data_IF_923389231954
#
_entry.id   IF_923389231954
#
_cell.length_a   1.000
_cell.length_b   1.000
_cell.length_c   1.000
_cell.angle_alpha   90.00
_cell.angle_beta   90.00
_cell.angle_gamma   90.00
#
_symmetry.space_group_name_H-M   'P 1'
#
loop_
_entity.id
_entity.type
_entity.pdbx_description
1 polymer ?
#
# COMPACT_ATOMS: atom_id res chain seq x y z
N UNK A 1 4.25 -28.55 17.46
CA UNK A 1 4.54 -27.47 17.94
C UNK A 1 5.65 -27.84 19.22
N UNK A 2 6.74 -28.00 18.73
CA UNK A 2 8.03 -28.41 19.56
C UNK A 2 8.79 -27.16 20.46
N UNK A 3 8.97 -26.92 21.82
CA UNK A 3 9.17 -26.18 21.92
C UNK A 3 9.25 -24.41 21.77
N UNK A 4 8.58 -24.40 20.85
CA UNK A 4 7.91 -22.66 20.33
C UNK A 4 8.27 -23.28 18.75
N UNK A 5 8.66 -24.11 18.41
CA UNK A 5 9.02 -24.19 16.97
C UNK A 5 8.11 -24.91 15.82
N UNK A 6 7.41 -24.29 15.25
CA UNK A 6 6.29 -24.96 14.90
C UNK A 6 7.07 -26.05 13.09
N UNK A 7 6.96 -27.51 13.52
CA UNK A 7 7.71 -28.08 12.16
C UNK A 7 6.18 -28.50 11.28
N UNK A 8 6.47 -28.45 10.09
CA UNK A 8 5.28 -28.58 9.16
C UNK A 8 6.17 -29.53 8.07
N UNK A 9 5.90 -30.87 7.91
CA UNK A 9 5.51 -31.75 7.29
C UNK A 9 5.36 -31.66 6.08
N UNK A 10 6.25 -32.04 4.93
CA UNK A 10 5.88 -32.10 3.28
C UNK A 10 7.08 -33.58 2.83
N UNK A 11 5.82 -34.24 2.63
CA UNK A 11 6.00 -35.90 2.10
C UNK A 11 5.74 -36.39 0.90
N UNK A 12 6.46 -37.09 0.11
CA UNK A 12 6.12 -37.96 -0.83
C UNK A 12 5.45 -36.78 -2.03
N UNK A 13 4.92 -36.99 -3.30
CA UNK A 13 4.30 -36.24 -4.15
C UNK A 13 3.63 -35.20 -3.84
N UNK A 14 4.09 -33.85 -4.10
CA UNK A 14 3.30 -32.35 -3.69
C UNK A 14 2.21 -32.70 -5.17
N UNK A 15 0.91 -32.39 -4.89
CA UNK A 15 -0.22 -31.91 -5.58
C UNK A 15 -0.95 -30.38 -4.74
N UNK A 16 -1.42 -29.82 -6.12
CA UNK A 16 -1.90 -28.60 -5.16
C UNK A 16 -3.37 -28.79 -4.27
N UNK A 17 -3.94 -29.66 -4.28
CA UNK A 17 -4.76 -29.79 -3.36
C UNK A 17 -5.17 -31.78 -3.09
N UNK A 18 -5.86 -32.33 -2.27
CA UNK A 18 -6.05 -33.18 -1.77
C UNK A 18 -6.83 -34.03 -3.18
N UNK A 19 -6.08 -35.00 -3.78
CA UNK A 19 -6.57 -35.91 -4.32
C UNK A 19 -7.08 -37.27 -4.07
N UNK A 20 -7.76 -37.82 -4.56
CA UNK A 20 -8.53 -39.63 -4.33
C UNK A 20 -7.08 -40.13 -4.17
N UNK A 21 -6.15 -40.24 -5.35
CA UNK A 21 -4.89 -40.71 -5.15
C UNK A 21 -4.01 -40.58 -3.91
N UNK A 22 -3.84 -39.11 -3.98
CA UNK A 22 -2.49 -38.83 -2.54
C UNK A 22 -3.61 -39.23 -1.08
N UNK A 23 -4.60 -39.18 -0.89
CA UNK A 23 -5.44 -40.23 0.20
C UNK A 23 -5.35 -40.99 0.40
N UNK A 24 -5.07 -42.20 -0.74
CA UNK A 24 -4.98 -43.52 -0.75
C UNK A 24 -3.88 -43.88 -0.84
N UNK A 25 -2.31 -43.25 -1.63
CA UNK A 25 -1.43 -43.77 -1.56
C UNK A 25 -0.35 -42.77 -1.13
N UNK A 26 -0.65 -41.86 -0.34
CA UNK A 26 0.29 -40.94 -0.11
C UNK A 26 0.75 -39.52 -0.72
N UNK A 27 0.99 -38.62 -0.11
CA UNK A 27 0.75 -37.40 -0.84
C UNK A 27 0.61 -35.63 -0.10
N UNK A 28 1.87 -34.70 -0.54
CA UNK A 28 1.19 -33.91 0.41
C UNK A 28 0.65 -32.85 -0.62
N UNK A 29 -0.64 -32.63 -0.14
CA UNK A 29 -1.55 -31.34 -0.57
C UNK A 29 -0.77 -29.85 -0.19
N UNK A 30 -0.55 -28.78 -1.26
CA UNK A 30 0.47 -27.84 -0.79
C UNK A 30 -0.42 -26.73 -0.39
N UNK A 31 -1.73 -26.48 -0.31
CA UNK A 31 -3.02 -25.90 -0.06
C UNK A 31 -2.67 -25.96 1.80
N UNK A 32 -2.58 -27.02 1.91
CA UNK A 32 -3.07 -27.78 3.60
C UNK A 32 -1.67 -27.58 4.08
N UNK A 33 -0.33 -27.78 3.16
CA UNK A 33 0.61 -26.99 3.47
C UNK A 33 0.81 -25.62 4.13
N UNK A 34 0.62 -24.48 2.87
CA UNK A 34 -0.06 -23.31 3.03
C UNK A 34 -1.05 -22.88 4.49
N UNK A 35 -1.79 -23.35 4.65
CA UNK A 35 -2.63 -23.03 5.41
C UNK A 35 -2.35 -23.64 6.96
N UNK A 36 -1.48 -24.44 7.00
CA UNK A 36 -0.50 -24.89 7.87
C UNK A 36 0.55 -23.91 8.43
N UNK A 37 1.34 -23.41 7.57
CA UNK A 37 2.44 -23.15 7.30
C UNK A 37 1.67 -21.20 7.66
N UNK A 38 0.32 -20.94 7.44
CA UNK A 38 -0.24 -19.16 7.72
C UNK A 38 -0.64 -19.35 9.43
N UNK A 39 -0.99 -20.27 9.97
CA UNK A 39 -1.24 -20.60 11.39
C UNK A 39 -0.29 -20.32 12.44
N UNK A 40 0.76 -21.17 11.94
CA UNK A 40 2.32 -21.04 12.42
C UNK A 40 2.81 -19.77 12.59
N UNK A 41 2.63 -18.69 11.52
CA UNK A 41 2.91 -17.84 11.25
C UNK A 41 2.00 -16.46 11.94
N UNK A 42 1.39 -16.62 12.33
CA UNK A 42 0.09 -16.05 12.98
C UNK A 42 0.35 -16.62 14.38
N UNK A 43 0.34 -17.54 14.89
CA UNK A 43 0.18 -17.56 16.29
C UNK A 43 1.91 -17.44 17.22
N UNK A 44 1.16 -16.53 18.24
CA UNK A 44 2.25 -15.92 18.89
C UNK A 44 2.96 -17.01 19.69
N UNK A 45 3.01 -18.26 20.08
CA UNK A 45 3.79 -19.11 20.61
C UNK A 45 4.65 -19.97 19.82
N UNK A 46 4.42 -20.02 18.37
CA UNK A 46 4.98 -20.05 17.56
C UNK A 46 6.46 -18.83 17.31
N UNK A 47 7.44 -19.36 17.46
CA UNK A 47 8.61 -18.32 17.41
C UNK A 47 9.46 -18.53 15.94
N UNK A 48 9.38 -20.12 14.94
CA UNK A 48 10.39 -20.36 14.24
C UNK A 48 9.58 -21.40 13.48
N UNK A 49 9.70 -21.73 12.58
CA UNK A 49 9.13 -22.65 11.26
C UNK A 49 10.16 -23.35 10.84
N UNK A 50 10.12 -24.69 10.77
CA UNK A 50 10.83 -25.84 10.02
C UNK A 50 9.98 -26.35 9.10
N UNK A 51 10.38 -26.47 7.89
CA UNK A 51 9.63 -27.08 7.02
C UNK A 51 10.40 -28.70 6.55
N UNK A 52 9.69 -29.36 7.21
CA UNK A 52 10.39 -31.10 7.39
C UNK A 52 9.90 -31.82 5.84
N UNK A 53 10.99 -31.59 4.99
CA UNK A 53 10.90 -32.08 3.45
C UNK A 53 11.47 -33.35 3.33
N UNK A 54 10.95 -34.01 2.68
CA UNK A 54 10.96 -35.39 1.71
C UNK A 54 10.04 -36.02 0.69
N UNK A 55 10.31 -35.32 -0.14
CA UNK A 55 9.53 -35.29 -1.14
C UNK A 55 10.24 -35.47 -2.45
N UNK A 56 10.20 -35.96 -3.37
CA UNK A 56 10.46 -35.96 -4.78
C UNK A 56 9.90 -34.68 -5.71
N UNK A 57 9.26 -33.92 -5.13
CA UNK A 57 8.31 -32.78 -5.90
C UNK A 57 7.13 -32.90 -6.26
N UNK A 58 6.73 -32.79 -7.29
CA UNK A 58 5.46 -32.88 -7.94
C UNK A 58 4.64 -32.06 -8.96
N UNK A 59 3.25 -31.66 -8.58
CA UNK A 59 2.89 -30.66 -9.85
C UNK A 59 3.56 -29.72 -10.04
N UNK A 60 4.09 -28.43 -10.78
CA UNK A 60 4.07 -27.29 -10.80
C UNK A 60 2.87 -26.46 -10.82
N UNK A 61 1.57 -26.58 -10.74
CA UNK A 61 0.60 -25.79 -10.13
C UNK A 61 0.54 -25.91 -8.69
N UNK A 62 0.35 -24.78 -7.88
CA UNK A 62 0.48 -25.10 -6.32
C UNK A 62 2.03 -24.32 -5.87
N UNK A 63 2.85 -25.01 -6.41
CA UNK A 63 4.10 -24.99 -6.24
C UNK A 63 4.98 -23.13 -5.97
N UNK A 64 4.53 -22.32 -6.82
CA UNK A 64 4.94 -21.66 -7.10
C UNK A 64 4.15 -20.41 -5.75
N UNK A 65 3.07 -20.98 -5.91
CA UNK A 65 2.00 -20.23 -4.83
C UNK A 65 2.34 -20.57 -3.36
N UNK A 66 2.82 -21.46 -3.14
CA UNK A 66 3.20 -21.92 -1.69
C UNK A 66 4.62 -21.18 -1.69
N UNK A 67 5.19 -21.37 -2.53
CA UNK A 67 7.36 -20.91 -2.43
C UNK A 67 6.50 -19.59 -2.18
N UNK A 68 5.96 -18.68 -2.78
CA UNK A 68 5.63 -17.25 -2.74
C UNK A 68 5.16 -16.73 -1.94
N UNK A 69 4.53 -17.77 -1.08
CA UNK A 69 3.68 -17.20 0.53
C UNK A 69 4.70 -17.67 1.69
N UNK A 70 5.41 -18.71 1.33
CA UNK A 70 7.20 -18.69 2.32
C UNK A 70 7.56 -17.53 2.00
N UNK A 71 7.95 -16.97 0.74
CA UNK A 71 9.20 -15.94 0.97
C UNK A 71 8.58 -14.66 1.23
N UNK A 72 7.41 -14.74 1.50
CA UNK A 72 7.24 -13.16 1.71
C UNK A 72 6.81 -12.79 3.05
N UNK A 73 6.85 -14.31 4.32
CA UNK A 73 6.80 -14.27 5.73
C UNK A 73 8.05 -14.20 6.23
N UNK A 74 9.37 -14.10 5.04
CA UNK A 74 10.53 -14.21 5.73
C UNK A 74 10.72 -13.13 6.18
N UNK A 75 11.29 -12.94 7.50
CA UNK A 75 12.19 -11.62 8.05
C UNK A 75 10.58 -11.56 9.53
N UNK A 76 9.36 -11.89 9.42
CA UNK A 76 8.92 -12.09 10.75
C UNK A 76 8.66 -13.40 11.45
N UNK A 77 9.44 -14.25 10.95
CA UNK A 77 9.81 -15.56 11.98
C UNK A 77 10.92 -16.53 11.55
N UNK A 78 11.25 -16.72 12.10
CA UNK A 78 12.79 -17.43 11.20
C UNK A 78 12.29 -18.69 10.71
N UNK A 79 12.70 -18.74 8.97
CA UNK A 79 12.09 -20.17 8.12
C UNK A 79 13.31 -21.05 7.83
N UNK A 80 13.05 -22.27 8.29
CA UNK A 80 14.21 -23.21 7.74
C UNK A 80 13.32 -24.71 6.75
N UNK A 81 14.69 -24.55 5.88
CA UNK A 81 14.09 -26.31 5.29
C UNK A 81 14.97 -27.16 5.47
N UNK A 82 14.44 -28.16 6.33
CA UNK A 82 15.09 -29.19 6.39
C UNK A 82 14.83 -30.65 5.35
N UNK A 83 16.40 -31.36 4.85
CA UNK A 83 15.95 -32.50 3.73
C UNK A 83 15.82 -33.68 4.73
N UNK A 84 15.15 -34.57 5.01
CA UNK A 84 14.93 -35.59 5.94
C UNK A 84 15.08 -36.75 4.30
N UNK A 85 15.71 -36.54 3.59
CA UNK A 85 15.98 -37.66 2.79
C UNK A 85 16.04 -37.45 1.63
N UNK A 86 14.65 -36.72 0.71
CA UNK A 86 14.76 -35.95 -0.52
C UNK A 86 14.05 -34.86 -0.38
N UNK A 87 14.56 -33.75 -0.85
CA UNK A 87 13.84 -32.47 -1.74
C UNK A 87 14.34 -31.83 -2.95
N UNK A 88 13.77 -32.78 -3.86
CA UNK A 88 13.83 -32.33 -5.40
C UNK A 88 12.59 -31.55 -5.90
N UNK A 89 12.97 -31.26 -6.56
CA UNK A 89 11.86 -30.69 -8.09
C UNK A 89 10.82 -29.88 -7.32
N UNK A 90 10.01 -30.01 -7.41
CA UNK A 90 8.58 -28.76 -6.79
C UNK A 90 9.18 -28.61 -5.19
N UNK A 91 9.82 -29.54 -4.36
CA UNK A 91 9.81 -29.59 -3.06
C UNK A 91 10.87 -28.94 -2.90
N UNK A 92 12.05 -28.52 -4.00
CA UNK A 92 13.09 -27.90 -3.69
C UNK A 92 12.89 -26.56 -3.99
N UNK A 93 12.03 -26.01 -4.76
CA UNK A 93 11.38 -24.95 -5.48
C UNK A 93 11.16 -24.33 -3.84
N UNK A 94 9.67 -25.34 -3.52
CA UNK A 94 9.43 -24.87 -2.24
C UNK A 94 9.85 -24.31 -1.24
N UNK A 95 10.99 -25.63 -1.24
CA UNK A 95 12.23 -25.18 0.44
C UNK A 95 13.20 -24.53 0.09
N UNK A 96 13.70 -24.04 -0.81
CA UNK A 96 14.08 -22.98 -1.42
C UNK A 96 13.76 -21.29 -1.13
N UNK A 97 12.75 -21.43 -0.97
CA UNK A 97 11.97 -20.15 -0.02
C UNK A 97 11.81 -20.01 1.14
N UNK A 98 12.20 -20.76 1.53
CA UNK A 98 13.34 -19.95 3.28
C UNK A 98 14.22 -19.90 3.19
N UNK A 99 14.72 -19.18 4.48
CA UNK A 99 15.76 -18.52 4.60
C UNK A 99 16.99 -19.29 4.77
N UNK A 100 16.93 -20.16 5.20
CA UNK A 100 18.04 -21.74 5.31
C UNK A 100 17.55 -22.42 4.65
N UNK A 101 18.70 -23.61 4.40
CA UNK A 101 18.27 -25.15 3.95
C UNK A 101 19.24 -25.97 4.10
N UNK A 102 18.94 -26.87 5.33
CA UNK A 102 19.81 -27.95 6.03
C UNK A 102 19.49 -29.43 5.49
N UNK A 103 20.42 -30.34 5.49
CA UNK A 103 20.07 -31.44 5.12
C UNK A 103 20.66 -32.28 6.20
N UNK A 104 19.54 -33.73 6.24
CA UNK A 104 19.72 -34.54 7.90
C UNK A 104 21.06 -35.21 7.22
N UNK A 105 22.04 -35.32 6.69
CA UNK A 105 23.09 -35.80 6.26
C UNK A 105 23.30 -36.34 5.08
N UNK A 106 24.82 -36.90 4.64
CA UNK A 106 25.62 -37.10 3.59
C UNK A 106 24.87 -38.16 2.33
N UNK A 107 23.88 -38.67 3.08
CA UNK A 107 23.09 -39.22 2.11
C UNK A 107 21.45 -38.48 1.89
N UNK A 108 21.29 -37.71 1.99
CA UNK A 108 20.27 -36.88 1.73
C UNK A 108 20.59 -36.28 0.89
N UNK A 109 19.31 -36.41 -0.41
CA UNK A 109 19.61 -35.44 -1.42
C UNK A 109 18.63 -34.19 -2.16
N UNK A 110 18.98 -33.32 -2.88
CA UNK A 110 18.36 -32.14 -3.22
C UNK A 110 18.67 -31.92 -4.52
N UNK A 111 18.03 -30.72 -4.97
CA UNK A 111 18.08 -30.66 -6.13
C UNK A 111 16.91 -31.23 -7.30
N UNK A 112 17.49 -31.93 -8.64
CA UNK A 112 16.36 -31.67 -8.91
C UNK A 112 15.58 -30.50 -10.13
N UNK A 113 16.51 -29.31 -10.19
CA UNK A 113 15.60 -28.21 -10.86
C UNK A 113 15.55 -28.64 -12.17
N UNK A 114 14.38 -28.48 -12.50
CA UNK A 114 13.91 -29.15 -13.63
C UNK A 114 12.53 -29.20 -13.96
N UNK A 115 11.84 -29.55 -14.98
CA UNK A 115 10.42 -29.51 -15.63
C UNK A 115 10.06 -30.97 -16.40
N UNK A 116 9.57 -31.77 -16.42
CA UNK A 116 8.99 -33.09 -17.40
C UNK A 116 7.68 -33.03 -17.70
N UNK A 117 7.51 -32.84 -19.50
CA UNK A 117 6.50 -33.18 -19.90
C UNK A 117 5.97 -34.41 -19.99
N UNK A 118 5.13 -35.81 -20.09
CA UNK A 118 5.42 -36.59 -20.52
C UNK A 118 4.18 -37.13 -21.56
N UNK A 119 4.46 -37.72 -22.77
CA UNK A 119 3.50 -37.67 -23.98
C UNK A 119 3.12 -39.28 -23.51
N UNK A 120 2.21 -40.14 -23.77
CA UNK A 120 2.23 -41.58 -23.65
C UNK A 120 1.38 -41.86 -24.98
N UNK A 121 2.03 -42.27 -26.03
CA UNK A 121 1.26 -42.86 -27.16
C UNK A 121 0.59 -44.27 -26.74
N UNK A 122 -0.73 -44.24 -26.96
CA UNK A 122 -1.38 -45.41 -26.72
C UNK A 122 -2.34 -45.98 -28.60
N UNK A 123 -1.92 -45.50 -28.80
CA UNK A 123 -2.30 -45.74 -30.49
C UNK A 123 -2.61 -47.03 -30.80
N UNK A 124 -1.59 -47.92 -30.22
CA UNK A 124 -0.95 -49.59 -31.07
C UNK A 124 -2.21 -50.17 -30.14
N UNK A 125 -2.39 -50.01 -28.94
CA UNK A 125 -3.45 -50.74 -27.53
C UNK A 125 -4.25 -50.03 -28.58
N UNK A 126 -5.00 -49.02 -28.98
CA UNK A 126 -6.39 -49.28 -29.05
C UNK A 126 -6.63 -49.86 -30.18
N UNK A 127 -5.80 -50.01 -31.45
CA UNK A 127 -5.70 -50.93 -32.32
C UNK A 127 -5.75 -52.36 -32.31
N UNK A 128 -5.90 -52.95 -31.12
CA UNK A 128 -5.52 -54.39 -30.59
C UNK A 128 -6.63 -54.41 -30.00
N UNK A 129 -7.19 -53.33 -29.23
CA UNK A 129 -8.41 -53.43 -28.76
C UNK A 129 -9.85 -53.14 -29.94
N UNK A 130 -9.54 -53.18 -30.93
CA UNK A 130 -10.34 -52.64 -32.09
C UNK A 130 -10.80 -51.52 -31.63
N UNK A 131 -9.92 -50.45 -31.16
CA UNK A 131 -11.02 -48.74 -30.87
C UNK A 131 -10.46 -47.92 -32.16
N UNK A 132 -11.28 -46.95 -32.80
CA UNK A 132 -10.94 -46.34 -33.90
C UNK A 132 -11.23 -44.60 -32.71
N UNK A 133 -10.05 -44.00 -32.90
CA UNK A 133 -10.85 -42.23 -31.97
C UNK A 133 -10.82 -41.39 -32.84
N UNK A 134 -12.08 -40.86 -32.71
CA UNK A 134 -11.89 -39.92 -33.95
C UNK A 134 -12.12 -38.10 -33.26
N UNK A 135 -10.96 -37.48 -33.35
CA UNK A 135 -11.44 -36.37 -32.79
C UNK A 135 -11.52 -34.99 -33.75
N UNK A 136 -12.71 -34.66 -32.52
CA UNK A 136 -13.29 -33.36 -33.74
C UNK A 136 -13.25 -32.03 -32.88
N UNK A 137 -12.63 -31.28 -33.29
CA UNK A 137 -11.89 -30.02 -32.71
C UNK A 137 -12.33 -28.88 -32.92
N UNK A 138 -12.16 -28.10 -32.26
CA UNK A 138 -11.97 -26.48 -33.07
C UNK A 138 -10.55 -25.49 -32.01
N UNK A 139 -9.84 -25.15 -32.47
CA UNK A 139 -8.39 -24.43 -32.65
C UNK A 139 -7.21 -25.24 -32.35
N UNK A 140 -6.17 -25.02 -33.26
CA UNK A 140 -5.15 -25.07 -34.01
C UNK A 140 -4.22 -26.48 -33.13
N UNK A 141 -4.39 -26.14 -31.93
CA UNK A 141 -3.40 -26.93 -31.04
C UNK A 141 -4.22 -27.72 -29.91
N UNK A 142 -5.44 -27.72 -30.11
CA UNK A 142 -6.82 -28.57 -29.45
C UNK A 142 -5.76 -30.25 -29.47
N UNK A 143 -5.61 -30.83 -28.57
CA UNK A 143 -5.67 -32.05 -28.48
C UNK A 143 -4.35 -32.79 -29.63
N UNK A 144 -3.19 -31.81 -29.69
CA UNK A 144 -2.29 -31.70 -30.57
C UNK A 144 -1.13 -32.75 -29.87
N UNK A 145 -1.36 -33.04 -28.55
CA UNK A 145 -0.57 -33.90 -27.84
C UNK A 145 -1.97 -35.01 -27.05
N UNK A 146 -2.62 -35.69 -27.95
CA UNK A 146 -3.39 -36.57 -27.83
C UNK A 146 -2.80 -37.86 -27.84
N UNK A 147 -3.17 -38.47 -26.48
CA UNK A 147 -2.36 -40.01 -26.20
C UNK A 147 -2.65 -41.04 -27.28
N UNK A 148 -3.88 -40.90 -28.43
CA UNK A 148 -4.82 -41.86 -29.51
C UNK A 148 -4.10 -42.09 -30.29
N UNK A 149 -2.78 -41.04 -30.53
CA UNK A 149 -1.68 -40.57 -31.99
C UNK A 149 -0.47 -40.76 -31.36
N UNK A 150 0.58 -40.84 -32.51
CA UNK A 150 1.89 -40.50 -32.35
C UNK A 150 2.29 -39.07 -32.18
N UNK A 151 2.77 -38.89 -31.35
CA UNK A 151 3.09 -37.05 -31.00
C UNK A 151 3.80 -36.63 -32.62
N UNK A 152 3.56 -35.74 -33.26
CA UNK A 152 3.60 -35.08 -34.21
C UNK A 152 4.86 -33.86 -33.70
N UNK A 153 5.68 -33.94 -34.77
CA UNK A 153 7.26 -32.94 -34.13
C UNK A 153 6.24 -31.14 -33.99
N UNK A 154 5.66 -30.62 -34.58
CA UNK A 154 4.90 -29.52 -33.81
C UNK A 154 3.56 -29.44 -32.66
N UNK A 155 3.83 -30.66 -32.25
CA UNK A 155 3.28 -31.16 -30.33
C UNK A 155 4.35 -31.51 -30.20
N UNK A 156 5.41 -31.80 -30.41
CA UNK A 156 6.48 -31.97 -29.61
C UNK A 156 7.11 -30.38 -29.19
N UNK A 157 7.14 -29.41 -30.17
CA UNK A 157 7.61 -28.24 -30.26
C UNK A 157 6.89 -27.46 -29.34
N UNK A 158 5.55 -27.56 -29.28
CA UNK A 158 5.18 -26.79 -28.65
C UNK A 158 4.67 -27.35 -27.09
N UNK A 159 4.88 -28.52 -26.88
CA UNK A 159 5.11 -29.11 -25.52
C UNK A 159 6.79 -28.64 -25.02
N UNK A 160 7.30 -28.75 -25.66
CA UNK A 160 8.86 -28.02 -25.35
C UNK A 160 9.05 -26.64 -24.94
N UNK A 161 8.45 -26.00 -25.67
CA UNK A 161 7.86 -24.70 -25.13
C UNK A 161 7.25 -23.93 -23.80
N UNK A 162 6.31 -24.66 -23.49
CA UNK A 162 5.75 -24.97 -22.50
C UNK A 162 6.58 -25.08 -21.24
N UNK A 163 7.34 -26.23 -21.33
CA UNK A 163 8.24 -26.71 -20.39
C UNK A 163 9.64 -26.04 -20.14
N UNK A 164 9.98 -25.06 -21.29
CA UNK A 164 10.76 -24.26 -20.92
C UNK A 164 10.69 -23.00 -20.40
N UNK A 165 9.22 -22.43 -20.83
CA UNK A 165 8.91 -21.30 -20.18
C UNK A 165 8.81 -21.38 -18.37
N UNK A 166 7.84 -22.83 -18.24
CA UNK A 166 7.94 -23.35 -16.73
C UNK A 166 9.48 -23.41 -15.86
N UNK A 167 10.36 -23.86 -16.89
CA UNK A 167 11.95 -24.06 -16.13
C UNK A 167 12.67 -22.70 -15.93
N UNK A 168 12.47 -21.14 -16.95
CA UNK A 168 12.86 -20.41 -16.54
C UNK A 168 12.09 -19.70 -15.45
N UNK A 169 10.71 -20.07 -14.98
CA UNK A 169 10.14 -19.53 -13.78
C UNK A 169 10.55 -20.01 -13.11
N UNK A 170 11.26 -21.72 -12.44
CA UNK A 170 11.28 -21.90 -11.87
C UNK A 170 13.40 -21.87 -11.31
N UNK A 171 14.00 -21.43 -12.30
CA UNK A 171 15.45 -20.64 -12.18
C UNK A 171 15.32 -19.93 -11.77
N UNK A 172 14.85 -18.73 -12.17
CA UNK A 172 14.68 -17.22 -11.84
C UNK A 172 14.24 -17.33 -10.22
N UNK A 173 12.78 -18.12 -9.85
CA UNK A 173 12.10 -17.85 -8.64
C UNK A 173 13.74 -18.64 -7.44
N UNK A 174 14.37 -19.70 -7.75
CA UNK A 174 15.61 -20.11 -6.80
C UNK A 174 16.77 -19.20 -6.69
N UNK A 175 17.01 -18.72 -8.43
CA UNK A 175 17.65 -17.50 -8.21
C UNK A 175 17.35 -16.64 -7.06
N UNK A 176 16.40 -15.78 -7.53
CA UNK A 176 15.54 -14.59 -6.21
C UNK A 176 15.95 -15.13 -4.54
N UNK A 177 15.68 -16.49 -4.37
CA UNK A 177 15.03 -17.14 -2.91
C UNK A 177 16.47 -17.65 -2.66
N UNK A 178 17.34 -17.23 -2.95
CA UNK A 178 18.79 -17.99 -2.96
C UNK A 178 19.45 -16.57 -2.89
N UNK A 179 19.26 -15.47 -3.69
CA UNK A 179 19.85 -14.65 -3.21
C UNK A 179 21.30 -14.72 -4.33
N UNK A 180 21.03 -15.38 -5.87
CA UNK A 180 22.17 -15.86 -6.30
C UNK A 180 21.76 -15.45 -7.76
N UNK A 181 22.94 -15.26 -8.72
CA UNK A 181 22.78 -15.00 -10.30
C UNK A 181 21.51 -15.84 -10.39
N UNK A 182 21.17 -15.66 -11.97
CA UNK A 182 20.17 -17.09 -12.60
C UNK A 182 21.24 -17.88 -13.78
N UNK A 183 22.61 -17.85 -14.33
CA UNK A 183 23.50 -18.14 -14.40
C UNK A 183 24.90 -18.76 -13.17
N UNK A 184 24.56 -18.49 -12.43
CA UNK A 184 24.75 -19.16 -11.23
C UNK A 184 24.08 -20.59 -10.63
N UNK A 185 22.57 -20.19 -10.58
CA UNK A 185 21.73 -21.41 -10.61
C UNK A 185 21.73 -22.25 -11.38
N UNK A 186 22.05 -21.80 -12.99
CA UNK A 186 21.95 -23.20 -13.88
C UNK A 186 23.22 -23.61 -14.36
N UNK A 187 24.10 -23.46 -13.27
CA UNK A 187 25.40 -24.69 -13.21
C UNK A 187 24.86 -25.80 -12.25
N UNK A 188 23.75 -25.64 -11.70
CA UNK A 188 23.00 -26.75 -11.12
C UNK A 188 21.79 -27.12 -11.17
N UNK A 189 21.12 -26.31 -12.18
CA UNK A 189 19.74 -26.53 -12.73
C UNK A 189 19.39 -27.18 -13.72
N UNK A 190 20.19 -28.42 -14.11
CA UNK A 190 20.17 -29.21 -15.65
C UNK A 190 19.39 -30.42 -14.73
N UNK A 191 18.47 -30.41 -14.04
CA UNK A 191 17.73 -31.68 -13.61
C UNK A 191 18.59 -32.61 -12.67
N UNK A 192 19.83 -32.64 -12.56
CA UNK A 192 20.38 -33.74 -11.61
C UNK A 192 19.80 -33.61 -10.28
N UNK A 193 20.35 -34.62 -9.37
CA UNK A 193 20.20 -34.50 -7.87
C UNK A 193 21.43 -34.19 -7.30
N UNK A 194 21.68 -33.68 -6.28
CA UNK A 194 23.26 -33.65 -5.58
C UNK A 194 23.24 -34.41 -4.29
N UNK A 195 24.17 -35.17 -3.92
CA UNK A 195 24.11 -35.69 -2.87
C UNK A 195 24.89 -35.28 -1.69
N UNK A 196 24.49 -35.12 -0.82
CA UNK A 196 25.51 -34.63 0.81
C UNK A 196 25.98 -33.08 0.66
N UNK A 197 27.23 -33.68 0.98
CA UNK A 197 27.77 -31.90 0.68
C UNK A 197 28.28 -32.05 -0.94
N UNK A 198 27.59 -32.48 -1.56
CA UNK A 198 27.61 -31.77 -2.94
C UNK A 198 27.10 -31.05 -3.38
N UNK A 199 25.46 -30.88 -2.61
CA UNK A 199 24.60 -29.96 -2.08
C UNK A 199 24.77 -28.75 -1.56
N UNK A 200 25.70 -28.85 -0.64
CA UNK A 200 26.20 -27.51 -0.59
C UNK A 200 27.36 -27.05 -1.12
N UNK A 201 28.02 -27.82 -1.66
CA UNK A 201 29.11 -27.28 -2.66
C UNK A 201 28.49 -26.31 -3.80
N UNK A 202 27.43 -26.88 -4.30
CA UNK A 202 26.22 -26.53 -5.27
C UNK A 202 25.77 -25.64 -5.07
N UNK A 203 25.68 -24.89 -3.59
CA UNK A 203 25.30 -23.79 -3.10
C UNK A 203 23.68 -24.09 -2.93
N UNK A 204 23.06 -25.05 -3.02
CA UNK A 204 22.02 -25.76 -2.78
C UNK A 204 21.08 -26.03 -1.58
N UNK A 205 22.29 -26.36 -0.43
CA UNK A 205 22.10 -26.30 0.76
C UNK A 205 23.06 -25.32 1.68
N UNK A 206 22.71 -25.14 2.94
CA UNK A 206 23.56 -24.07 3.95
C UNK A 206 24.57 -25.19 4.81
N UNK A 207 23.92 -26.24 4.66
CA UNK A 207 24.70 -27.34 5.93
C UNK A 207 23.60 -28.60 6.59
N UNK A 208 24.59 -29.38 7.21
CA UNK A 208 23.81 -30.90 7.42
C UNK A 208 23.56 -30.42 9.15
N UNK A 209 22.63 -30.72 9.51
CA UNK A 209 22.09 -30.54 11.12
C UNK A 209 20.77 -31.67 10.82
N UNK A 210 20.82 -32.38 11.63
CA UNK A 210 19.80 -33.03 12.57
C UNK A 210 18.88 -32.31 13.09
N UNK A 211 17.26 -32.54 12.75
CA UNK A 211 16.49 -31.91 12.96
C UNK A 211 16.36 -31.42 14.85
N UNK A 212 16.50 -32.31 15.89
CA UNK A 212 16.79 -32.04 17.28
C UNK A 212 17.78 -30.29 17.27
N UNK A 213 18.97 -30.62 16.81
CA UNK A 213 20.25 -29.43 16.48
C UNK A 213 19.52 -28.60 16.12
N UNK A 214 18.15 -28.13 14.92
CA UNK A 214 17.49 -27.35 14.47
C UNK A 214 16.86 -26.71 15.41
N UNK A 215 16.04 -27.18 16.15
CA UNK A 215 14.92 -27.29 16.92
C UNK A 215 15.91 -26.44 18.19
N UNK A 216 16.71 -26.89 18.95
CA UNK A 216 17.37 -26.57 20.13
C UNK A 216 18.10 -25.23 19.31
N UNK A 217 18.99 -24.98 18.17
CA UNK A 217 19.69 -23.65 17.69
C UNK A 217 18.15 -22.83 17.78
N UNK A 218 17.02 -22.48 17.46
CA UNK A 218 16.26 -21.60 17.17
C UNK A 218 15.43 -21.75 18.30
N UNK A 219 15.26 -22.83 19.36
CA UNK A 219 15.08 -22.08 20.78
C UNK A 219 15.94 -21.49 21.40
N UNK A 220 17.33 -21.55 20.87
CA UNK A 220 18.64 -20.59 21.98
C UNK A 220 18.32 -19.47 21.58
N UNK A 221 18.33 -19.15 19.69
CA UNK A 221 17.96 -17.61 19.43
C UNK A 221 16.73 -17.17 19.90
N UNK A 222 15.65 -17.90 19.79
CA UNK A 222 14.71 -17.09 20.42
C UNK A 222 14.79 -16.85 22.10
N UNK A 223 15.53 -17.39 23.03
CA UNK A 223 15.51 -17.40 24.69
C UNK A 223 16.91 -16.51 24.51
N UNK A 224 17.44 -16.05 23.29
CA UNK A 224 18.70 -15.33 23.75
C UNK A 224 18.38 -13.68 24.11
N UNK A 225 18.97 -13.05 25.28
CA UNK A 225 19.11 -11.88 25.98
C UNK A 225 19.47 -11.17 24.64
N UNK A 226 19.17 -10.09 25.14
CA UNK A 226 20.02 -8.89 24.12
C UNK A 226 21.34 -8.70 24.37
N UNK A 227 21.83 -9.01 25.93
CA UNK A 227 22.77 -8.69 26.67
C UNK A 227 23.72 -10.29 25.96
N UNK A 228 23.13 -11.07 25.88
CA UNK A 228 23.88 -12.70 24.96
C UNK A 228 24.04 -12.71 23.77
N UNK A 229 23.18 -12.05 23.37
CA UNK A 229 23.63 -11.61 21.52
C UNK A 229 24.40 -10.79 21.39
N UNK A 230 24.67 -9.77 22.44
CA UNK A 230 25.73 -8.57 22.23
C UNK A 230 27.14 -9.43 22.48
N UNK A 231 26.66 -10.30 23.07
CA UNK A 231 28.18 -11.04 23.45
C UNK A 231 28.75 -12.20 22.64
N UNK A 232 27.58 -12.98 22.27
CA UNK A 232 27.89 -13.81 21.49
C UNK A 232 28.22 -13.94 19.74
N UNK A 233 27.48 -12.44 19.45
CA UNK A 233 27.27 -12.38 18.18
C UNK A 233 27.34 -11.17 17.84
N UNK A 234 28.64 -10.02 18.38
CA UNK A 234 28.64 -8.81 18.27
C UNK A 234 28.54 -7.81 17.03
N UNK A 235 29.15 -8.57 15.80
CA UNK A 235 29.05 -8.33 14.92
C UNK A 235 27.04 -8.22 14.48
N UNK A 236 26.78 -9.33 14.61
CA UNK A 236 25.13 -9.44 14.13
C UNK A 236 23.91 -8.30 15.17
N UNK A 237 24.79 -8.23 15.70
CA UNK A 237 24.38 -7.50 17.25
C UNK A 237 23.78 -6.03 16.62
N UNK A 238 25.67 -5.68 16.53
CA UNK A 238 25.99 -4.33 15.63
C UNK A 238 25.22 -3.78 14.61
N UNK A 239 24.75 -4.97 13.43
CA UNK A 239 24.19 -5.33 11.93
C UNK A 239 22.75 -4.73 12.47
N UNK A 240 22.00 -5.56 13.45
CA UNK A 240 20.84 -5.30 13.82
C UNK A 240 20.39 -3.94 14.30
N UNK A 241 21.33 -3.26 15.42
CA UNK A 241 21.28 -1.86 15.45
C UNK A 241 21.50 -1.39 14.57
N UNK A 242 22.29 -1.06 13.68
CA UNK A 242 22.39 -0.46 12.87
C UNK A 242 21.28 -0.22 11.58
N UNK A 243 20.65 -1.38 11.03
CA UNK A 243 19.42 -1.81 11.00
C UNK A 243 18.40 -0.85 10.90
N UNK A 244 17.98 -1.34 12.73
CA UNK A 244 17.08 -0.35 13.56
C UNK A 244 17.34 0.68 13.55
N UNK A 245 18.32 1.68 13.31
CA UNK A 245 18.74 2.69 13.56
C UNK A 245 18.28 3.26 11.86
N UNK A 246 18.78 2.77 11.16
CA UNK A 246 18.22 3.33 9.26
C UNK A 246 17.09 3.30 9.06
N UNK A 247 16.05 2.20 9.91
CA UNK A 247 14.61 1.77 9.53
C UNK A 247 14.17 3.56 10.54
N UNK A 248 14.32 3.58 11.86
CA UNK A 248 13.80 4.68 12.65
C UNK A 248 14.30 5.88 11.86
N UNK A 249 15.34 6.26 11.94
CA UNK A 249 15.44 7.40 10.90
C UNK A 249 15.13 7.34 9.85
N UNK A 250 14.73 6.82 8.86
CA UNK A 250 14.16 6.89 7.50
C UNK A 250 12.82 6.86 7.69
N UNK A 251 11.92 6.20 8.60
CA UNK A 251 10.41 6.64 9.81
C UNK A 251 10.32 7.68 10.07
N UNK A 252 10.93 8.45 10.72
CA UNK A 252 11.54 9.72 11.36
C UNK A 252 11.41 10.97 10.77
N UNK A 253 12.01 10.74 9.22
CA UNK A 253 12.05 11.67 7.99
C UNK A 253 10.82 11.77 7.49
N UNK A 254 10.02 10.73 6.92
CA UNK A 254 8.69 10.61 6.76
C UNK A 254 7.93 11.26 7.31
N UNK A 255 7.65 10.65 8.67
CA UNK A 255 6.46 11.46 9.58
C UNK A 255 6.61 12.86 9.90
N UNK A 256 8.06 13.49 9.96
CA UNK A 256 8.60 14.39 10.18
C UNK A 256 8.29 15.30 8.67
N UNK A 257 8.60 15.13 7.60
CA UNK A 257 8.53 15.39 6.26
C UNK A 257 6.56 15.81 6.07
N UNK A 258 6.23 14.54 6.06
CA UNK A 258 4.61 14.47 6.74
C UNK A 258 3.62 15.23 7.06
N UNK A 259 3.93 15.39 8.91
CA UNK A 259 3.56 16.61 9.16
C UNK A 259 3.73 18.04 9.05
N UNK A 260 5.57 18.41 8.75
CA UNK A 260 5.80 19.56 8.38
C UNK A 260 5.14 19.70 6.89
N UNK A 261 4.81 18.86 5.87
CA UNK A 261 4.46 19.67 4.58
C UNK A 261 2.44 19.85 5.20
N UNK A 262 1.63 19.25 6.06
CA UNK A 262 0.47 19.71 6.28
C UNK A 262 0.67 20.45 7.02
N UNK A 263 1.64 21.02 7.99
CA UNK A 263 1.12 22.45 8.76
C UNK A 263 1.83 23.44 8.13
N UNK A 264 2.46 23.35 6.96
CA UNK A 264 3.18 24.43 6.02
C UNK A 264 1.92 25.04 5.35
N UNK A 265 0.70 23.76 5.07
CA UNK A 265 0.00 23.94 4.29
C UNK A 265 -1.36 24.49 4.57
N UNK A 266 -1.82 24.30 5.86
CA UNK A 266 -2.56 24.70 6.99
C UNK A 266 -2.16 26.15 7.18
N UNK A 267 -0.59 26.66 7.59
CA UNK A 267 -0.12 27.74 7.88
C UNK A 267 -0.46 28.62 6.18
N UNK A 268 -0.21 28.24 5.59
CA UNK A 268 -0.59 28.70 4.45
C UNK A 268 -1.38 29.35 3.72
N UNK A 269 -2.51 28.29 4.17
CA UNK A 269 -4.06 28.90 3.62
C UNK A 269 -4.43 29.47 4.92
N UNK A 270 -3.71 29.57 6.03
CA UNK A 270 -4.38 30.54 7.19
C UNK A 270 -3.70 31.84 6.63
N UNK A 271 -2.60 31.98 6.30
CA UNK A 271 -2.00 33.24 5.55
C UNK A 271 -2.69 33.66 4.54
N UNK A 272 -3.41 33.13 3.59
CA UNK A 272 -3.77 33.14 2.43
C UNK A 272 -5.30 33.78 2.40
N UNK A 273 -5.78 33.20 3.59
CA UNK A 273 -7.26 33.60 3.98
C UNK A 273 -7.04 35.04 4.72
N UNK A 274 -6.32 35.32 5.39
CA UNK A 274 -6.15 36.33 6.03
C UNK A 274 -5.67 37.44 5.16
N UNK A 275 -4.44 37.36 4.16
CA UNK A 275 -4.60 38.71 3.05
C UNK A 275 -5.79 38.30 2.02
N UNK A 276 -6.52 37.44 1.69
CA UNK A 276 -8.05 37.84 0.70
C UNK A 276 -8.96 38.54 1.94
N UNK A 277 -8.95 38.68 2.92
CA UNK A 277 -9.85 39.29 3.77
C UNK A 277 -9.11 41.17 4.25
N UNK A 278 -7.93 41.19 4.04
CA UNK A 278 -7.15 42.28 4.55
C UNK A 278 -7.50 43.25 3.22
N UNK A 279 -7.35 42.34 2.25
CA UNK A 279 -7.64 42.91 1.31
C UNK A 279 -9.31 43.70 0.59
N UNK A 280 -9.93 42.62 0.71
CA UNK A 280 -11.31 43.10 0.76
C UNK A 280 -12.35 43.96 1.80
N UNK A 281 -11.35 44.07 2.99
CA UNK A 281 -11.54 45.59 3.98
C UNK A 281 -11.41 46.49 3.57
N UNK A 282 -10.61 46.74 2.17
CA UNK A 282 -10.37 47.94 1.71
C UNK A 282 -11.19 48.58 0.53
N UNK A 283 -12.39 47.48 0.13
CA UNK A 283 -13.29 47.49 -0.56
C UNK A 283 -14.15 49.65 -0.40
N UNK A 284 -13.63 50.22 -1.83
CA UNK A 284 -14.69 51.54 -1.70
C UNK A 284 -15.74 51.43 -2.76
N UNK A 285 -17.00 52.05 -2.46
CA UNK A 285 -18.20 51.77 -3.32
C UNK A 285 -17.72 52.24 -5.00
N UNK A 286 -17.78 50.95 -5.91
CA UNK A 286 -17.30 51.51 -7.35
C UNK A 286 -15.74 50.78 -7.56
N UNK A 287 -15.14 50.34 -6.76
CA UNK A 287 -13.74 49.83 -6.77
C UNK A 287 -14.00 48.27 -6.35
N UNK A 288 -15.33 47.42 -6.66
CA UNK A 288 -15.00 45.78 -6.08
C UNK A 288 -14.06 45.31 -7.45
N UNK A 289 -14.57 45.36 -8.57
CA UNK A 289 -13.31 45.00 -9.93
C UNK A 289 -12.15 45.07 -9.13
N UNK A 290 -11.61 45.89 -9.04
CA UNK A 290 -10.41 46.44 -8.71
C UNK A 290 -10.08 45.12 -7.63
N UNK A 291 -10.64 45.43 -6.64
CA UNK A 291 -10.29 44.66 -5.40
C UNK A 291 -10.25 42.94 -5.60
N UNK A 292 -11.04 42.50 -6.22
CA UNK A 292 -10.87 40.88 -6.89
C UNK A 292 -9.85 40.59 -7.64
N UNK A 293 -9.21 42.17 -8.72
CA UNK A 293 -8.38 41.44 -9.53
C UNK A 293 -7.21 41.36 -8.06
N UNK A 294 -6.78 42.21 -7.42
CA UNK A 294 -5.98 42.45 -6.22
C UNK A 294 -5.91 40.97 -5.29
N UNK A 295 -7.29 40.47 -4.94
CA UNK A 295 -7.20 39.43 -4.45
C UNK A 295 -6.90 38.01 -5.38
N UNK A 296 -7.10 38.23 -6.54
CA UNK A 296 -6.83 36.97 -7.34
C UNK A 296 -5.13 37.05 -7.65
N UNK A 297 -4.73 38.08 -7.75
CA UNK A 297 -3.07 38.21 -7.97
C UNK A 297 -2.26 37.29 -7.10
N UNK A 298 -2.87 36.88 -5.59
CA UNK A 298 -2.20 36.06 -4.97
C UNK A 298 -1.01 36.92 -4.21
N UNK A 299 -0.91 38.51 -4.53
CA UNK A 299 0.43 38.75 -4.01
C UNK A 299 -0.10 40.56 -3.25
N UNK A 300 -0.69 40.78 -3.85
CA UNK A 300 -1.25 41.97 -3.19
C UNK A 300 -1.59 42.03 -1.71
N UNK A 301 -1.01 43.38 -0.66
CA UNK A 301 -1.35 43.04 0.76
C UNK A 301 -2.44 43.96 0.89
N UNK A 302 -3.32 43.87 1.83
CA UNK A 302 -4.30 44.89 2.53
C UNK A 302 -3.41 46.66 2.15
N UNK A 303 -2.89 46.69 2.78
CA UNK A 303 -1.79 47.86 2.69
C UNK A 303 -1.83 48.44 1.24
N UNK A 304 -1.42 47.69 0.56
CA UNK A 304 -1.16 47.86 -1.11
C UNK A 304 -2.46 48.12 -1.75
N UNK A 305 -3.40 47.29 -1.39
CA UNK A 305 -4.94 47.60 -1.87
C UNK A 305 -5.28 49.25 -1.60
N UNK A 306 -5.38 49.36 -0.23
CA UNK A 306 -5.69 50.53 0.15
C UNK A 306 -4.91 51.64 -0.47
N UNK A 307 -3.63 51.74 -0.95
CA UNK A 307 -2.75 52.56 -1.92
C UNK A 307 -3.53 53.11 -2.69
N UNK A 308 -3.55 51.92 -3.44
CA UNK A 308 -4.12 51.18 -4.80
C UNK A 308 -5.72 52.03 -5.21
N UNK A 309 -6.31 51.32 -4.00
CA UNK A 309 -7.75 51.94 -4.31
C UNK A 309 -8.00 53.68 -4.11
N UNK A 310 -7.02 53.93 -3.04
CA UNK A 310 -7.21 56.07 -2.72
C UNK A 310 -6.80 56.33 -3.98
N UNK A 311 -5.45 55.67 -5.21
CA UNK A 311 -5.10 56.41 -5.96
C UNK A 311 -5.76 56.17 -7.32
N UNK A 312 -6.58 55.00 -7.27
CA UNK A 312 -7.72 55.28 -8.22
C UNK A 312 -8.75 55.91 -8.20
N UNK A 313 -9.53 55.85 -6.55
CA UNK A 313 -10.18 57.00 -6.25
C UNK A 313 -10.09 58.58 -6.56
N UNK A 314 -8.87 58.90 -6.34
CA UNK A 314 -8.27 59.99 -6.36
C UNK A 314 -8.58 60.92 -8.41
N UNK A 315 -8.04 59.46 -9.25
CA UNK A 315 -7.84 59.50 -10.44
C UNK A 315 -9.44 59.98 -11.19
N UNK A 316 -10.20 59.54 -10.42
CA UNK A 316 -12.29 59.72 -10.59
C UNK A 316 -12.59 60.75 -10.04
N UNK A 317 -11.93 61.31 -9.25
CA UNK A 317 -12.23 62.39 -8.73
C UNK A 317 -11.63 63.59 -9.37
N UNK A 318 -10.62 63.69 -9.81
CA UNK A 318 -9.57 64.29 -10.88
C UNK A 318 -10.38 64.49 -12.03
N UNK A 319 -11.12 63.25 -12.73
CA UNK A 319 -11.84 63.16 -14.12
C UNK A 319 -13.02 63.78 -13.89
N UNK A 320 -13.67 63.86 -12.58
CA UNK A 320 -15.20 64.45 -12.08
C UNK A 320 -14.62 65.83 -12.05
N UNK A 321 -13.91 66.29 -11.50
CA UNK A 321 -14.02 67.88 -11.38
C UNK A 321 -13.07 68.23 -12.88
N UNK A 322 -12.27 67.82 -13.89
CA UNK A 322 -12.17 68.27 -14.91
C UNK A 322 -13.77 68.25 -15.88
N UNK A 323 -14.37 67.35 -15.84
CA UNK A 323 -16.06 67.09 -16.60
C UNK A 323 -16.69 67.96 -15.77
N UNK A 324 -16.50 68.52 -14.47
CA UNK A 324 -17.34 69.70 -14.00
C UNK A 324 -17.18 71.17 -14.27
N UNK A 325 -15.43 71.25 -14.10
CA UNK A 325 -14.66 72.23 -15.37
C UNK A 325 -15.34 72.62 -16.30
N UNK A 326 -16.00 71.81 -17.15
CA UNK A 326 -15.91 71.62 -18.59
C UNK A 326 -17.53 72.18 -18.91
N UNK A 327 -17.91 71.82 -17.53
CA UNK A 327 -19.62 72.12 -17.37
C UNK A 327 -20.18 73.98 -17.08
N UNK A 328 -19.25 74.72 -16.76
CA UNK A 328 -19.67 75.66 -15.89
C UNK A 328 -20.22 76.54 -16.95
N UNK A 329 -21.52 76.67 -16.85
CA UNK A 329 -22.77 77.62 -16.91
C UNK A 329 -23.28 78.41 -16.20
N UNK A 330 -23.11 79.69 -16.00
CA UNK A 330 -23.41 81.04 -15.12
C UNK A 330 -24.03 80.65 -14.13
N UNK A 331 -24.13 81.82 -13.17
CA UNK A 331 -24.33 81.94 -11.78
C UNK A 331 -26.17 81.84 -11.39
N UNK A 332 -26.52 81.18 -10.56
CA UNK A 332 -27.50 81.21 -10.15
C UNK A 332 -27.83 81.81 -8.90
N UNK A 333 -28.72 82.25 -8.71
CA UNK A 333 -29.16 83.24 -6.79
C UNK A 333 -28.70 82.14 -5.90
N UNK A 334 -28.81 82.80 -4.66
CA UNK A 334 -28.82 81.77 -3.35
C UNK A 334 -30.16 81.21 -2.88
N UNK A 335 -30.20 79.89 -2.84
CA UNK A 335 -31.22 79.02 -2.00
C UNK A 335 -30.55 78.86 -0.96
N UNK A 336 -31.98 79.20 0.01
CA UNK A 336 -31.97 78.69 1.95
C UNK A 336 -31.77 77.79 2.19
N UNK A 337 -30.79 77.34 3.26
CA UNK A 337 -30.19 76.21 4.08
C UNK A 337 -31.51 75.57 4.19
N UNK A 338 -31.04 74.18 4.08
CA UNK A 338 -31.52 72.89 4.88
C UNK A 338 -31.70 72.71 5.88
N UNK A 339 -32.85 72.43 6.76
CA UNK A 339 -33.41 72.04 8.52
C UNK A 339 -32.34 70.75 8.61
N UNK A 340 -32.36 70.27 9.74
CA UNK A 340 -31.36 69.19 10.56
C UNK A 340 -32.35 67.99 10.01
N UNK A 341 -31.23 67.20 9.86
CA UNK A 341 -31.66 66.23 9.95
C UNK A 341 -32.34 65.20 11.19
N UNK A 342 -33.36 63.90 11.04
CA UNK A 342 -34.11 63.92 11.09
C UNK A 342 -33.11 62.45 12.16
N UNK A 343 -33.66 62.25 13.18
CA UNK A 343 -32.86 61.59 14.36
C UNK A 343 -33.23 60.46 13.62
N UNK A 344 -32.27 59.04 13.84
CA UNK A 344 -32.47 57.77 13.43
C UNK A 344 -32.91 57.10 14.82
N UNK A 345 -34.17 56.46 13.96
CA UNK A 345 -35.05 55.41 15.21
C UNK A 345 -34.46 54.60 15.29
N UNK A 346 -34.44 54.38 16.97
CA UNK A 346 -33.58 53.57 17.89
C UNK A 346 -34.78 52.52 18.02
N UNK A 347 -34.21 50.84 18.58
CA UNK A 347 -34.92 49.93 18.57
C UNK A 347 -36.20 49.82 19.39
N UNK A 348 -35.92 50.47 20.97
CA UNK A 348 -36.69 50.61 21.73
C UNK A 348 -37.65 51.77 21.36
N UNK A 349 -37.52 52.95 20.62
CA UNK A 349 -38.43 54.06 19.60
C UNK A 349 -39.12 53.53 18.75
N UNK A 350 -39.14 52.23 17.87
CA UNK A 350 -39.75 51.32 17.33
C UNK A 350 -40.74 50.40 17.79
N UNK A 351 -39.95 50.01 19.04
CA UNK A 351 -40.78 49.08 19.54
C UNK A 351 -42.23 49.86 20.57
N UNK A 352 -41.95 51.20 21.60
CA UNK A 352 -42.90 51.90 22.09
C UNK A 352 -43.66 52.21 20.82
N UNK A 353 -43.36 52.90 19.87
CA UNK A 353 -44.52 53.20 18.79
C UNK A 353 -45.36 52.35 18.71
N UNK A 354 -44.99 50.91 18.16
CA UNK A 354 -46.24 49.71 17.83
C UNK A 354 -46.83 49.46 19.73
N UNK A 355 -46.37 49.48 20.66
CA UNK A 355 -47.12 49.05 21.99
C UNK A 355 -48.16 50.54 22.07
N UNK A 356 -47.44 51.47 22.06
CA UNK A 356 -48.78 52.63 21.69
C UNK A 356 -49.59 52.32 20.62
N UNK A 357 -49.82 51.58 20.09
CA UNK A 357 -50.59 51.39 18.85
C UNK A 357 -51.53 49.64 19.53
N UNK A 358 -51.36 49.63 20.36
CA UNK A 358 -51.80 48.46 21.03
C UNK A 358 -51.67 47.08 21.50
N UNK A 359 -50.22 46.96 20.86
CA UNK A 359 -49.49 45.80 20.23
C UNK A 359 -49.25 45.55 22.20
N UNK A 360 -48.92 43.94 22.85
CA UNK A 360 -48.31 43.74 23.57
C UNK A 360 -47.05 44.20 23.22
N UNK A 361 -46.20 44.09 24.36
CA UNK A 361 -44.62 44.68 24.51
C UNK A 361 -43.51 43.30 23.64
N UNK A 362 -43.81 42.11 23.90
CA UNK A 362 -43.39 40.78 23.56
C UNK A 362 -43.84 40.86 21.95
N UNK A 363 -44.90 41.60 21.42
CA UNK A 363 -45.12 41.16 19.92
C UNK A 363 -44.72 42.34 19.31
N UNK A 364 -44.59 43.59 19.68
CA UNK A 364 -43.90 44.67 19.25
C UNK A 364 -42.22 44.35 19.18
N UNK A 365 -41.30 44.07 20.16
CA UNK A 365 -40.60 43.28 20.19
C UNK A 365 -39.97 42.38 19.19
N UNK A 366 -40.96 41.36 19.12
CA UNK A 366 -40.44 40.39 17.99
C UNK A 366 -40.82 41.06 16.30
N UNK A 367 -41.81 42.06 16.46
CA UNK A 367 -42.42 42.56 14.84
C UNK A 367 -41.20 43.50 14.41
N UNK A 368 -40.62 44.29 15.61
CA UNK A 368 -39.68 45.22 15.29
C UNK A 368 -38.55 44.23 14.58
N UNK A 369 -37.94 43.60 15.47
CA UNK A 369 -36.97 42.40 14.97
C UNK A 369 -36.97 42.19 13.64
N UNK A 370 -38.37 42.00 13.25
CA UNK A 370 -38.47 41.07 12.16
C UNK A 370 -38.47 41.81 10.57
N UNK A 371 -38.81 43.25 11.23
CA UNK A 371 -38.86 43.63 10.05
C UNK A 371 -38.18 44.93 10.11
N UNK A 372 -37.25 45.02 10.97
CA UNK A 372 -35.83 46.14 11.09
C UNK A 372 -35.03 45.31 11.79
N UNK A 373 -33.84 44.57 10.69
CA UNK A 373 -33.55 43.59 11.67
C UNK A 373 -31.85 44.03 12.11
N UNK A 374 -31.64 45.07 11.90
CA UNK A 374 -30.59 46.09 11.72
C UNK A 374 -30.38 46.73 12.91
N UNK A 375 -31.71 47.27 13.41
CA UNK A 375 -31.84 47.76 14.77
C UNK A 375 -31.96 46.81 15.84
N UNK A 376 -32.30 45.87 15.97
CA UNK A 376 -32.61 44.45 16.36
C UNK A 376 -30.69 44.42 17.10
N UNK A 377 -30.02 43.92 15.78
CA UNK A 377 -28.63 43.96 16.06
C UNK A 377 -27.95 44.92 16.93
N UNK A 378 -27.94 45.76 16.82
CA UNK A 378 -27.60 47.45 17.40
C UNK A 378 -27.91 46.93 18.90
N UNK A 379 -29.37 46.72 19.16
CA UNK A 379 -30.18 46.65 20.26
C UNK A 379 -29.28 45.59 21.11
N UNK A 380 -29.26 44.57 20.65
CA UNK A 380 -28.33 43.33 21.27
C UNK A 380 -26.93 43.96 21.69
N UNK A 381 -26.06 44.27 20.63
CA UNK A 381 -24.88 44.72 20.41
C UNK A 381 -24.74 45.31 22.32
N UNK A 382 -25.85 46.88 21.96
CA UNK A 382 -25.39 47.23 23.28
C UNK A 382 -26.16 46.52 24.73
N UNK A 383 -26.72 45.66 24.37
CA UNK A 383 -27.08 45.43 25.64
C UNK A 383 -25.93 43.93 26.18
N UNK A 384 -24.74 43.47 25.14
CA UNK A 384 -24.00 42.50 25.60
C UNK A 384 -23.07 43.36 26.05
N UNK A 385 -22.18 44.49 25.74
CA UNK A 385 -21.55 45.60 26.56
C UNK A 385 -22.05 46.08 28.12
N UNK A 386 -22.96 45.93 27.95
CA UNK A 386 -23.51 46.20 29.80
C UNK A 386 -23.11 45.22 30.63
N UNK A 387 -23.01 43.80 30.36
CA UNK A 387 -22.88 42.88 31.18
C UNK A 387 -21.31 42.45 31.58
N UNK A 388 -19.96 43.29 30.98
CA UNK A 388 -18.83 42.77 31.45
C UNK A 388 -18.75 44.80 32.55
#
# INVERSE_FOLDING_TARGET
VESGVAIIDIRDVLTKGMTFFSYLFGGTAMREVGEAFDRAIEDPQVHAVILAIDSPGGTVDGTEELSGKILAARGTKPIVSWADGMMASGAYWVGAAAEKIYIAGDTTTVGSIGVVATHVDISKADEMMGERWTEITAGRYKRIASSHKPLSEEGRAYIQEQVDAIYSVFVQSVAAMRGRSVEEVLESADGRIFVGRQAITAGLADGIASLSELVNNLKEEWSMTKEELRAKHPDLFQSISDDAHAIGVAEGIEQGKAAGFADGEKAGAEKERQRIKDVRAQVLPGHEALVEEMVADGKTTGAEAAVKILAAEKGKLEEMARKMSASAVAPVPPVAEPEPAAKEETFEAAVDRLVAGGLSKGKAMAKVAQDHPDLHQDYIARFNNRAE
#
